data_IF_172078388263
#
_entry.id   IF_172078388263
#
_cell.length_a   1.000
_cell.length_b   1.000
_cell.length_c   1.000
_cell.angle_alpha   90.00
_cell.angle_beta   90.00
_cell.angle_gamma   90.00
#
_symmetry.space_group_name_H-M   'P 1'
#
loop_
_entity.id
_entity.type
_entity.pdbx_description
1 polymer ?
#
# COMPACT_ATOMS: atom_id res chain seq x y z
N UNK A 1 19.82 -3.72 -23.40
CA UNK A 1 18.85 -3.84 -22.24
C UNK A 1 19.33 -4.24 -20.87
N UNK A 2 20.79 -3.87 -20.80
CA UNK A 2 21.27 -4.59 -19.27
C UNK A 2 21.45 -2.80 -18.64
N UNK A 3 22.06 -1.89 -19.27
CA UNK A 3 22.21 -0.27 -18.30
C UNK A 3 20.53 0.09 -17.47
N UNK A 4 19.44 -0.16 -18.23
CA UNK A 4 18.25 0.57 -17.68
C UNK A 4 17.55 -0.40 -16.36
N UNK A 5 18.12 -1.84 -16.08
CA UNK A 5 17.82 -3.23 -15.31
C UNK A 5 18.68 -2.43 -14.03
N UNK A 6 20.22 -1.97 -14.24
CA UNK A 6 21.33 -2.01 -13.31
C UNK A 6 21.23 -0.75 -12.92
N UNK A 7 20.45 0.59 -13.52
CA UNK A 7 19.48 1.17 -12.84
C UNK A 7 18.64 1.59 -11.81
N UNK A 8 17.87 0.24 -12.55
CA UNK A 8 16.72 0.72 -11.59
C UNK A 8 17.04 -0.14 -10.32
N UNK A 9 17.36 -1.24 -9.96
CA UNK A 9 18.30 -2.14 -9.01
C UNK A 9 19.11 -1.26 -8.24
N UNK A 10 20.18 -0.29 -8.53
CA UNK A 10 20.65 0.93 -7.96
C UNK A 10 19.82 1.96 -7.17
N UNK A 11 18.92 2.63 -7.63
CA UNK A 11 17.50 3.25 -7.03
C UNK A 11 16.91 2.34 -6.19
N UNK A 12 16.70 1.03 -6.53
CA UNK A 12 15.96 0.55 -5.25
C UNK A 12 16.36 0.11 -4.13
N UNK A 13 17.91 0.32 -4.22
CA UNK A 13 19.25 -0.41 -3.20
C UNK A 13 19.49 1.35 -2.56
N UNK A 14 19.43 2.32 -3.26
CA UNK A 14 19.61 3.49 -2.42
C UNK A 14 18.48 3.61 -1.52
N UNK A 15 17.24 3.75 -1.72
CA UNK A 15 15.88 3.86 -1.24
C UNK A 15 15.78 3.04 -0.09
N UNK A 16 16.28 1.58 -0.32
CA UNK A 16 16.24 0.67 0.47
C UNK A 16 17.48 1.20 1.84
N UNK A 17 18.36 1.03 1.62
CA UNK A 17 19.68 1.78 2.39
C UNK A 17 19.09 3.51 3.33
N UNK A 18 18.83 4.15 2.37
CA UNK A 18 17.81 5.59 2.94
C UNK A 18 16.90 4.96 4.28
N UNK A 19 15.68 4.16 4.50
CA UNK A 19 14.57 3.69 4.54
C UNK A 19 15.56 2.83 6.22
N UNK A 20 16.42 1.98 5.89
CA UNK A 20 16.98 1.47 6.78
C UNK A 20 17.56 1.97 7.99
N UNK A 21 18.36 3.49 7.65
CA UNK A 21 19.81 4.15 8.14
C UNK A 21 18.64 4.90 9.03
N UNK A 22 17.24 5.52 8.27
CA UNK A 22 16.38 6.35 9.22
C UNK A 22 15.85 5.56 10.14
N UNK A 23 15.26 4.39 10.24
CA UNK A 23 14.96 3.02 11.32
C UNK A 23 16.14 3.09 12.56
N UNK A 24 17.34 2.78 11.62
CA UNK A 24 18.81 2.46 12.71
C UNK A 24 18.55 3.80 13.50
N UNK A 25 18.94 4.80 12.59
CA UNK A 25 19.49 5.91 13.26
C UNK A 25 18.04 6.70 14.88
N UNK A 26 17.31 5.70 14.53
CA UNK A 26 16.44 6.15 15.51
C UNK A 26 16.34 5.60 17.06
N UNK A 27 17.32 4.23 17.06
CA UNK A 27 17.84 4.18 18.52
C UNK A 27 16.67 3.36 18.86
N UNK A 28 16.90 3.67 20.51
CA UNK A 28 15.84 3.33 21.30
C UNK A 28 14.19 3.90 21.35
N UNK A 29 14.28 4.87 20.20
CA UNK A 29 12.47 5.54 20.05
C UNK A 29 11.99 4.27 19.67
N UNK A 30 10.24 4.23 20.39
CA UNK A 30 9.37 3.40 19.96
C UNK A 30 9.15 3.36 19.06
N UNK A 31 8.70 1.74 18.40
CA UNK A 31 8.78 1.30 17.40
C UNK A 31 7.38 1.92 16.29
N UNK A 32 6.38 2.40 16.82
CA UNK A 32 5.75 3.42 16.00
C UNK A 32 5.90 4.50 15.95
N UNK A 33 6.28 4.95 16.41
CA UNK A 33 7.50 6.77 16.22
C UNK A 33 8.60 6.25 15.28
N UNK A 34 9.28 4.74 15.22
CA UNK A 34 10.22 5.38 13.81
C UNK A 34 9.70 4.76 12.39
N UNK A 35 8.66 4.55 12.61
CA UNK A 35 7.63 4.31 11.20
C UNK A 35 7.03 5.80 10.84
N UNK A 36 6.51 6.80 11.80
CA UNK A 36 6.57 7.81 11.95
C UNK A 36 7.55 8.84 10.78
N UNK A 37 8.73 8.55 11.73
CA UNK A 37 9.76 9.27 11.17
C UNK A 37 10.46 8.67 9.91
N UNK A 38 10.26 7.51 9.75
CA UNK A 38 10.43 6.83 8.09
C UNK A 38 9.82 7.48 7.09
N UNK A 39 8.07 7.40 7.68
CA UNK A 39 7.02 8.39 6.81
C UNK A 39 7.39 9.91 6.29
N UNK A 40 8.10 10.68 7.61
CA UNK A 40 8.44 11.87 7.51
C UNK A 40 9.38 12.30 6.46
N UNK A 41 10.20 11.34 6.57
CA UNK A 41 11.41 11.34 5.79
C UNK A 41 11.38 10.68 4.15
N UNK A 42 10.20 10.01 3.62
CA UNK A 42 9.99 9.58 2.69
C UNK A 42 9.20 11.27 1.63
N UNK A 43 8.32 11.49 3.07
CA UNK A 43 7.77 12.92 2.62
C UNK A 43 8.71 14.74 1.74
N UNK A 44 9.47 14.33 2.54
CA UNK A 44 11.02 15.50 2.83
C UNK A 44 11.46 14.95 0.91
N UNK A 45 12.09 13.52 0.55
CA UNK A 45 12.27 13.50 -0.12
C UNK A 45 11.78 13.67 -1.37
N UNK A 46 10.48 13.35 -1.47
CA UNK A 46 8.99 13.34 -2.51
C UNK A 46 9.34 14.88 -3.41
N UNK A 47 9.78 15.30 -2.46
CA UNK A 47 9.85 17.16 -2.97
C UNK A 47 10.97 17.25 -3.86
N UNK A 48 11.98 16.34 -4.08
CA UNK A 48 13.50 16.61 -4.67
C UNK A 48 13.84 15.28 -5.68
N UNK A 49 12.69 14.77 -5.19
CA UNK A 49 12.49 13.03 -6.20
C UNK A 49 11.29 12.46 -6.27
N UNK A 50 10.52 13.56 -7.24
CA UNK A 50 9.00 13.03 -7.54
C UNK A 50 8.58 11.67 -8.18
N UNK A 51 7.85 11.34 -7.81
CA UNK A 51 7.22 10.08 -7.88
C UNK A 51 7.08 9.56 -9.27
N UNK A 52 7.52 10.29 -10.28
CA UNK A 52 7.03 10.17 -11.98
C UNK A 52 8.80 10.37 -12.19
N UNK A 53 9.70 9.98 -11.82
CA UNK A 53 11.60 10.45 -11.78
C UNK A 53 11.49 9.38 -11.99
N UNK A 54 12.96 8.99 -12.76
CA UNK A 54 13.37 7.54 -13.35
C UNK A 54 14.31 7.14 -11.45
N UNK A 55 14.22 8.43 -10.65
CA UNK A 55 15.18 7.93 -8.99
C UNK A 55 13.70 7.83 -8.13
N UNK A 56 12.30 7.21 -8.65
CA UNK A 56 11.42 7.07 -7.49
C UNK A 56 10.92 6.09 -8.00
N UNK A 57 10.97 4.61 -7.61
CA UNK A 57 10.44 3.79 -7.79
C UNK A 57 8.97 3.30 -6.95
N UNK A 58 7.80 3.88 -7.48
CA UNK A 58 6.90 3.78 -7.01
C UNK A 58 6.17 2.54 -5.81
N UNK A 59 6.47 1.06 -6.74
CA UNK A 59 6.46 0.09 -6.14
C UNK A 59 7.07 -0.28 -5.49
N UNK A 60 8.14 -0.22 -5.70
CA UNK A 60 9.29 -0.97 -4.63
C UNK A 60 9.25 -0.26 -2.94
N UNK A 61 9.34 1.35 -3.09
CA UNK A 61 9.39 2.16 -1.95
C UNK A 61 7.85 1.87 -1.32
N UNK A 62 6.92 1.66 -2.07
CA UNK A 62 5.72 0.76 -1.41
C UNK A 62 5.80 0.19 -0.87
N UNK A 63 6.04 -1.13 -1.27
CA UNK A 63 6.43 -2.31 -0.61
C UNK A 63 7.35 -2.61 0.20
N UNK A 64 8.17 -2.00 0.43
CA UNK A 64 9.21 -1.85 1.54
C UNK A 64 8.78 -1.07 2.30
N UNK A 65 8.11 -0.27 2.30
CA UNK A 65 7.49 0.97 3.54
C UNK A 65 6.31 0.32 4.26
N UNK A 66 5.62 -0.74 3.13
CA UNK A 66 4.72 -1.64 4.29
C UNK A 66 4.97 -2.76 4.63
N UNK A 67 6.17 -3.37 4.63
CA UNK A 67 6.98 -4.40 5.20
C UNK A 67 7.49 -3.82 6.47
N UNK A 68 7.96 -2.88 6.39
CA UNK A 68 8.41 -1.89 7.92
C UNK A 68 7.18 -1.76 8.82
N UNK A 69 6.08 -0.62 8.23
CA UNK A 69 4.95 -0.75 8.87
C UNK A 69 4.82 -1.64 9.52
N UNK A 70 4.80 -3.17 8.90
CA UNK A 70 4.37 -4.19 9.21
C UNK A 70 5.13 -5.13 10.49
N UNK A 71 6.21 -4.26 10.45
CA UNK A 71 7.11 -5.22 11.71
C UNK A 71 7.17 -3.95 12.33
N UNK A 72 6.86 -2.82 12.73
CA UNK A 72 6.95 -1.72 13.25
C UNK A 72 5.29 -1.34 14.09
N UNK A 73 4.79 -2.25 13.54
CA UNK A 73 3.50 -2.27 14.23
C UNK A 73 2.84 -0.42 13.84
N UNK A 74 2.94 0.01 12.67
CA UNK A 74 2.28 1.12 12.29
C UNK A 74 1.13 0.97 12.17
N UNK A 75 0.24 2.12 11.61
CA UNK A 75 -0.78 1.96 11.41
C UNK A 75 -1.28 1.61 10.21
N UNK A 76 -2.40 0.67 9.77
CA UNK A 76 -2.58 -0.14 8.46
C UNK A 76 -3.16 1.47 7.44
N UNK A 77 -3.37 2.65 7.61
CA UNK A 77 -3.06 3.53 6.65
C UNK A 77 -1.85 4.61 6.53
N UNK A 78 -0.76 4.56 7.27
CA UNK A 78 0.13 5.40 7.15
C UNK A 78 1.31 5.06 5.39
N UNK A 79 1.19 4.00 5.19
CA UNK A 79 1.97 3.84 4.27
C UNK A 79 1.18 4.71 2.97
N UNK A 80 -0.26 4.44 2.69
CA UNK A 80 -0.82 4.31 1.49
C UNK A 80 -1.49 5.93 1.79
N UNK A 81 -1.44 6.48 2.53
CA UNK A 81 -1.82 7.52 2.61
C UNK A 81 -0.67 9.19 2.65
N UNK A 82 0.51 8.53 3.61
CA UNK A 82 1.51 9.08 2.49
C UNK A 82 1.74 9.03 1.53
N UNK A 83 1.85 8.04 0.36
CA UNK A 83 2.04 7.76 -0.77
C UNK A 83 0.79 8.78 -1.95
N UNK A 84 -0.35 8.98 -0.88
CA UNK A 84 -1.33 10.04 -1.65
C UNK A 84 -0.98 11.64 -1.50
N UNK A 85 -0.38 11.28 -0.54
CA UNK A 85 0.10 12.82 0.09
C UNK A 85 1.33 13.39 -0.70
N UNK A 86 2.18 12.45 -1.08
CA UNK A 86 2.85 13.14 -2.42
C UNK A 86 2.90 12.54 -3.63
N UNK A 87 1.51 12.59 -3.87
CA UNK A 87 0.92 12.30 -5.27
C UNK A 87 0.58 11.50 -5.82
N UNK A 88 0.66 10.58 -5.19
CA UNK A 88 0.48 8.51 -6.04
C UNK A 88 -0.76 8.64 -6.25
N UNK A 89 -0.89 8.08 -7.40
CA UNK A 89 -2.34 7.61 -7.79
C UNK A 89 -2.92 6.43 -7.24
N UNK A 90 -4.50 6.55 -6.61
CA UNK A 90 -4.91 5.61 -6.01
C UNK A 90 -4.70 4.62 -6.86
N UNK A 91 -4.70 4.87 -8.09
CA UNK A 91 -4.72 3.32 -9.01
C UNK A 91 -3.59 2.86 -9.03
N UNK A 92 -2.69 3.11 -8.65
CA UNK A 92 -1.00 2.97 -8.82
C UNK A 92 -1.01 2.38 -7.57
N UNK A 93 -1.54 2.45 -6.32
CA UNK A 93 -1.60 1.83 -5.08
C UNK A 93 -2.57 0.76 -5.40
N UNK A 94 -3.41 0.77 -5.72
CA UNK A 94 -4.14 -0.71 -5.79
C UNK A 94 -3.42 -1.65 -6.73
N UNK A 95 -2.96 -1.27 -7.88
CA UNK A 95 -2.06 -2.42 -8.24
C UNK A 95 -1.13 -2.47 -7.42
N UNK A 96 -0.04 -2.21 -7.18
CA UNK A 96 0.88 -2.45 -5.97
C UNK A 96 0.16 -3.40 -5.19
N UNK A 97 -0.66 -2.91 -4.26
CA UNK A 97 -1.38 -3.81 -3.33
C UNK A 97 -1.71 -5.30 -3.68
N UNK A 98 -2.02 -5.21 -5.07
CA UNK A 98 -2.55 -6.32 -5.86
C UNK A 98 -1.67 -7.23 -6.10
N UNK A 99 -0.41 -6.83 -6.50
CA UNK A 99 1.04 -7.27 -6.87
C UNK A 99 1.68 -7.89 -5.19
N UNK A 100 1.68 -7.03 -4.40
CA UNK A 100 2.46 -7.73 -3.29
C UNK A 100 1.54 -8.90 -2.53
N UNK A 101 0.05 -8.49 -2.72
CA UNK A 101 -1.12 -9.62 -2.31
C UNK A 101 -0.92 -11.08 -2.79
N UNK A 102 -1.06 -10.96 -4.27
CA UNK A 102 -1.23 -12.12 -5.09
C UNK A 102 0.87 -12.91 -5.46
N UNK A 103 1.80 -12.30 -5.01
CA UNK A 103 3.19 -12.52 -5.21
C UNK A 103 3.25 -13.57 -4.08
N UNK A 104 2.38 -13.32 -2.50
CA UNK A 104 2.73 -14.58 -1.98
C UNK A 104 3.91 -14.52 -1.55
N UNK A 105 4.50 -13.31 -1.02
CA UNK A 105 6.05 -13.86 -0.50
C UNK A 105 6.38 -13.88 0.46
N UNK A 106 7.09 -14.71 0.82
CA UNK A 106 7.38 -15.71 2.38
C UNK A 106 7.36 -14.96 3.15
N UNK A 107 8.01 -13.33 3.11
CA UNK A 107 8.86 -12.51 4.01
C UNK A 107 7.06 -12.03 4.46
N UNK A 108 6.24 -11.78 3.88
CA UNK A 108 4.89 -11.69 4.75
C UNK A 108 4.46 -12.68 5.71
N UNK A 109 4.56 -14.07 5.09
CA UNK A 109 3.98 -15.23 6.39
C UNK A 109 4.89 -14.75 7.82
N UNK A 110 5.75 -14.50 7.82
CA UNK A 110 6.62 -14.26 8.99
C UNK A 110 6.10 -13.10 9.86
N UNK A 111 5.48 -11.90 9.00
CA UNK A 111 5.44 -11.13 10.32
C UNK A 111 3.41 -10.76 10.50
N UNK A 112 3.11 -10.90 9.47
CA UNK A 112 1.56 -11.03 9.49
C UNK A 112 0.70 -11.21 8.48
N UNK A 113 0.49 -12.47 8.46
CA UNK A 113 -0.77 -13.18 7.04
C UNK A 113 -1.71 -12.43 6.61
N UNK A 114 -2.04 -11.32 7.43
CA UNK A 114 -3.41 -10.59 6.98
C UNK A 114 -3.00 -9.18 7.15
N UNK A 115 -2.10 -8.74 7.38
CA UNK A 115 -1.83 -7.25 7.38
C UNK A 115 -1.76 -6.71 6.01
N UNK A 116 -1.64 -7.32 5.10
CA UNK A 116 -1.94 -6.46 3.63
C UNK A 116 -3.39 -6.54 3.37
N UNK A 117 -4.16 -8.10 3.91
CA UNK A 117 -5.25 -7.61 3.58
C UNK A 117 -6.20 -6.67 4.70
N UNK A 118 -5.18 -6.16 5.66
CA UNK A 118 -6.35 -4.99 6.11
C UNK A 118 -5.67 -3.81 6.10
N UNK A 119 -4.83 -3.83 5.38
CA UNK A 119 -4.69 -2.59 4.61
C UNK A 119 -5.15 -2.22 3.21
N UNK A 120 -5.51 -3.05 2.40
CA UNK A 120 -6.71 -3.12 1.30
C UNK A 120 -7.96 -2.95 1.55
N UNK A 121 -8.48 -3.63 2.81
CA UNK A 121 -9.63 -3.34 3.37
C UNK A 121 -9.94 -1.63 3.89
N UNK A 122 -8.42 -1.31 4.55
CA UNK A 122 -8.35 0.10 4.90
C UNK A 122 -8.00 1.14 3.56
N UNK A 123 -7.39 0.69 2.71
CA UNK A 123 -7.41 1.80 1.66
C UNK A 123 -8.78 1.83 0.69
N UNK A 124 -9.94 0.50 0.59
CA UNK A 124 -11.16 0.83 0.26
C UNK A 124 -11.63 1.42 0.83
N UNK A 125 -11.67 1.42 2.34
CA UNK A 125 -12.84 2.10 3.16
C UNK A 125 -12.26 3.86 3.01
N UNK A 126 -11.34 4.27 2.82
CA UNK A 126 -10.71 5.42 2.36
C UNK A 126 -10.96 5.84 1.69
N UNK A 127 -11.23 5.04 0.29
CA UNK A 127 -12.04 5.23 -1.22
C UNK A 127 -13.36 5.67 -1.07
N UNK A 128 -14.16 4.94 -0.08
CA UNK A 128 -15.49 5.54 0.03
C UNK A 128 -15.74 6.55 0.83
N UNK A 129 -14.66 6.68 2.22
CA UNK A 129 -15.40 7.82 2.84
C UNK A 129 -14.53 9.25 2.00
N UNK A 130 -13.55 9.53 0.84
CA UNK A 130 -13.43 10.34 0.24
C UNK A 130 -13.07 9.93 -0.90
N UNK A 131 -14.93 9.20 -1.87
CA UNK A 131 -15.16 9.10 -3.17
C UNK A 131 -15.06 10.61 -3.96
N UNK A 132 -15.60 11.71 -3.58
CA UNK A 132 -15.55 13.18 -3.78
C UNK A 132 -14.30 13.99 -4.41
N UNK A 133 -13.07 13.34 -3.73
CA UNK A 133 -11.73 14.06 -4.34
C UNK A 133 -11.64 13.15 -5.39
N UNK A 134 -12.08 12.55 -6.43
CA UNK A 134 -12.23 12.41 -7.42
C UNK A 134 -12.99 12.92 -8.44
N UNK A 135 -12.89 13.98 -9.34
CA UNK A 135 -13.85 14.69 -9.76
C UNK A 135 -14.87 14.44 -10.90
N UNK A 136 -14.55 13.05 -11.49
CA UNK A 136 -14.63 12.78 -12.84
C UNK A 136 -15.69 10.86 -12.17
N UNK A 137 -17.05 11.12 -12.86
CA UNK A 137 -17.65 9.39 -12.72
C UNK A 137 -17.10 8.28 -12.93
N UNK A 138 -16.69 8.61 -14.10
CA UNK A 138 -15.52 7.57 -15.20
C UNK A 138 -14.22 7.04 -14.03
N UNK A 139 -13.79 7.70 -13.42
CA UNK A 139 -12.63 7.59 -12.31
C UNK A 139 -13.06 7.36 -11.43
N UNK A 140 -14.19 7.68 -10.67
CA UNK A 140 -14.60 6.78 -9.28
C UNK A 140 -15.07 5.52 -10.12
N UNK A 141 -15.85 4.91 -10.76
CA UNK A 141 -16.10 3.93 -11.17
C UNK A 141 -14.61 3.01 -11.46
N UNK A 142 -13.87 3.42 -12.44
CA UNK A 142 -13.03 2.65 -12.58
C UNK A 142 -11.81 2.57 -11.40
N UNK A 143 -11.79 3.32 -10.35
CA UNK A 143 -11.45 3.00 -8.99
C UNK A 143 -12.36 1.74 -8.30
N UNK A 144 -13.43 2.05 -8.00
CA UNK A 144 -14.73 1.37 -7.82
C UNK A 144 -14.55 -0.19 -7.95
N UNK A 145 -13.85 -0.58 -9.47
CA UNK A 145 -14.04 -1.71 -10.01
C UNK A 145 -12.87 -2.42 -9.45
N UNK A 146 -11.65 -1.72 -9.74
CA UNK A 146 -10.37 -2.09 -9.41
C UNK A 146 -10.16 -2.35 -7.83
N UNK A 147 -10.50 -2.20 -6.85
CA UNK A 147 -10.68 -2.11 -5.40
C UNK A 147 -11.67 -3.67 -5.17
N UNK A 148 -13.12 -3.80 -6.14
CA UNK A 148 -14.23 -4.49 -5.84
C UNK A 148 -13.58 -5.82 -6.48
N UNK A 149 -12.43 -5.62 -7.48
CA UNK A 149 -11.57 -7.30 -8.12
C UNK A 149 -10.48 -7.45 -6.98
N UNK A 150 -9.64 -6.76 -6.78
CA UNK A 150 -8.62 -6.85 -5.31
C UNK A 150 -9.59 -7.34 -4.43
N UNK A 151 -10.65 -7.70 -3.47
CA UNK A 151 -11.63 -7.80 -2.83
C UNK A 151 -12.41 -8.92 -3.03
N UNK A 152 -12.06 -9.21 -3.95
CA UNK A 152 -12.93 -10.84 -4.64
C UNK A 152 -11.55 -11.75 -4.56
N UNK A 153 -10.45 -11.00 -4.61
CA UNK A 153 -9.17 -12.08 -4.69
C UNK A 153 -8.52 -12.06 -3.33
N UNK A 154 -8.85 -11.18 -2.44
CA UNK A 154 -8.75 -11.02 -1.25
C UNK A 154 -9.86 -12.43 -0.47
N UNK A 155 -10.96 -12.31 -0.54
CA UNK A 155 -12.14 -13.06 -0.45
C UNK A 155 -12.23 -14.45 -0.77
N UNK A 156 -11.31 -14.84 -1.63
CA UNK A 156 -10.74 -16.22 -2.33
C UNK A 156 -9.76 -16.57 -1.03
N UNK A 157 -9.02 -15.93 -0.70
CA UNK A 157 -8.17 -16.19 0.12
C UNK A 157 -8.03 -16.49 1.49
N UNK A 158 -9.45 -15.79 2.24
CA UNK A 158 -9.55 -15.88 3.51
C UNK A 158 -10.79 -17.17 3.07
N UNK A 159 -11.21 -17.36 2.60
CA UNK A 159 -12.01 -18.79 2.40
C UNK A 159 -11.03 -20.00 2.42
N UNK A 160 -10.34 -19.97 1.44
CA UNK A 160 -9.37 -20.89 1.50
C UNK A 160 -8.51 -21.55 2.86
N UNK A 161 -8.26 -20.32 3.51
CA UNK A 161 -7.11 -20.55 4.66
C UNK A 161 -7.59 -20.02 5.95
N UNK A 162 -8.50 -19.40 5.94
CA UNK A 162 -9.10 -18.50 7.06
C UNK A 162 -10.69 -18.62 7.35
N UNK A 163 -11.35 -19.56 7.13
CA UNK A 163 -12.42 -19.14 6.46
C UNK A 163 -13.79 -18.83 7.70
N UNK A 164 -13.19 -18.94 9.25
CA UNK A 164 -13.91 -18.47 10.47
C UNK A 164 -13.29 -16.65 10.54
N UNK A 165 -12.66 -15.88 9.70
CA UNK A 165 -11.75 -15.04 10.20
C UNK A 165 -13.20 -14.01 10.17
N UNK A 166 -13.08 -13.02 11.11
CA UNK A 166 -14.29 -11.97 11.19
C UNK A 166 -14.13 -11.12 9.89
N UNK A 167 -12.74 -10.72 9.46
CA UNK A 167 -12.12 -9.79 8.29
C UNK A 167 -13.27 -10.62 7.09
N UNK A 168 -14.08 -11.44 6.97
CA UNK A 168 -14.81 -11.98 5.84
C UNK A 168 -15.88 -11.02 5.80
N UNK A 169 -16.60 -10.83 7.53
CA UNK A 169 -17.63 -9.47 6.57
C UNK A 169 -17.75 -8.76 6.42
N UNK A 170 -15.89 -7.77 6.93
CA UNK A 170 -15.51 -6.70 6.83
C UNK A 170 -15.27 -6.28 5.08
N UNK A 171 -14.77 -7.60 4.36
CA UNK A 171 -14.36 -7.77 3.15
C UNK A 171 -15.99 -7.58 2.21
N UNK A 172 -17.28 -8.54 2.87
CA UNK A 172 -18.33 -8.28 2.12
C UNK A 172 -18.90 -6.82 1.83
N UNK A 173 -18.78 -6.48 3.18
CA UNK A 173 -19.34 -4.98 3.58
C UNK A 173 -18.97 -3.94 2.74
N UNK A 174 -17.96 -4.25 2.31
CA UNK A 174 -16.38 -2.89 1.82
C UNK A 174 -17.21 -3.50 0.22
N UNK A 175 -17.26 -4.52 -0.03
CA UNK A 175 -17.45 -5.17 -1.72
C UNK A 175 -19.25 -4.19 -2.19
N UNK A 176 -20.27 -4.42 -1.15
CA UNK A 176 -21.24 -3.77 -1.42
C UNK A 176 -21.00 -2.47 -1.56
N UNK A 177 -20.82 -1.64 -0.83
CA UNK A 177 -20.77 -0.37 -0.91
C UNK A 177 -20.06 -0.02 -2.47
N UNK A 178 -18.78 -0.50 -2.56
CA UNK A 178 -17.84 -0.57 -3.70
C UNK A 178 -19.27 -0.39 -5.02
N UNK A 179 -19.72 -1.65 -5.11
CA UNK A 179 -20.88 -1.87 -6.03
C UNK A 179 -21.87 -1.21 -6.35
N UNK A 180 -22.67 -0.54 -5.14
CA UNK A 180 -23.29 0.64 -5.59
C UNK A 180 -22.54 1.88 -6.26
N UNK A 181 -21.15 2.05 -6.15
CA UNK A 181 -20.68 3.30 -6.84
C UNK A 181 -20.32 3.03 -7.95
N UNK A 182 -20.23 1.57 -8.64
CA UNK A 182 -20.60 1.32 -9.59
C UNK A 182 -21.60 1.08 -10.53
N UNK A 183 -22.92 0.91 -9.95
CA UNK A 183 -23.90 1.04 -10.50
C UNK A 183 -24.62 2.50 -10.91
N UNK A 184 -24.17 3.70 -10.14
CA UNK A 184 -24.87 4.98 -9.84
C UNK A 184 -23.54 5.40 -10.70
#
# INVERSE_FOLDING_TARGET
QLSNHDDRELVNQIWENILLKVVEDCGDIDEHNKMTIALEKIKSLASSHPINSSTFDLEYVTTMLEYLNCNLGGDLESVYTTMLTIGAPIESLVAIYKKIYSTNDPRWQKTSELHVLEVIMSLARYYLQNVDLWPSGMQRRSIAVNLLDLLVICQNMLYSRFAHSPLIEGVIAIKNELDNIIKN
#
